data_IF_740868428067
#
_entry.id   IF_740868428067
#
_cell.length_a   1.000
_cell.length_b   1.000
_cell.length_c   1.000
_cell.angle_alpha   90.00
_cell.angle_beta   90.00
_cell.angle_gamma   90.00
#
_symmetry.space_group_name_H-M   'P 1'
#
loop_
_entity.id
_entity.type
_entity.pdbx_description
1 polymer ?
#
# COMPACT_ATOMS: atom_id res chain seq x y z
N UNK A 1 -12.15 -9.53 32.36
CA UNK A 1 -11.72 -9.26 31.39
C UNK A 1 -10.79 -9.92 30.51
N UNK A 2 -11.62 -10.52 30.03
CA UNK A 2 -10.42 -11.75 29.31
C UNK A 2 -9.69 -11.11 27.62
N UNK A 3 -8.23 -10.24 28.41
CA UNK A 3 -7.19 -10.27 27.63
C UNK A 3 -6.21 -11.91 27.34
N UNK A 4 -6.17 -12.19 25.97
CA UNK A 4 -4.94 -13.08 25.78
C UNK A 4 -5.32 -13.86 24.40
N UNK A 5 -6.06 -13.95 24.18
CA UNK A 5 -6.35 -14.45 23.04
C UNK A 5 -6.44 -13.85 21.48
N UNK A 6 -5.47 -14.23 20.46
CA UNK A 6 -5.75 -13.32 19.12
C UNK A 6 -6.84 -13.13 18.67
N UNK A 7 -7.62 -12.61 18.29
CA UNK A 7 -9.02 -13.02 17.47
C UNK A 7 -8.82 -13.60 16.36
N UNK A 8 -9.59 -15.36 16.51
CA UNK A 8 -9.27 -15.93 15.22
C UNK A 8 -9.66 -15.56 13.79
N UNK A 9 -10.86 -14.51 14.00
CA UNK A 9 -11.46 -13.89 12.92
C UNK A 9 -10.69 -12.79 11.97
N UNK A 10 -9.43 -12.39 13.03
CA UNK A 10 -8.63 -11.39 12.71
C UNK A 10 -7.68 -11.74 11.78
N UNK A 11 -7.22 -13.24 12.43
CA UNK A 11 -6.10 -13.77 11.62
C UNK A 11 -6.62 -14.60 10.54
N UNK A 12 -7.90 -14.58 10.54
CA UNK A 12 -8.39 -15.61 8.65
C UNK A 12 -8.68 -14.27 8.08
N UNK A 13 -9.28 -13.24 8.51
CA UNK A 13 -9.22 -11.81 7.58
C UNK A 13 -7.77 -11.87 6.71
N UNK A 14 -6.60 -11.63 7.51
CA UNK A 14 -5.51 -11.27 7.15
C UNK A 14 -4.86 -12.44 6.20
N UNK A 15 -4.86 -13.40 6.75
CA UNK A 15 -4.49 -14.60 5.53
C UNK A 15 -5.26 -14.55 4.17
N UNK A 16 -6.49 -13.86 4.11
CA UNK A 16 -7.01 -13.95 2.98
C UNK A 16 -6.02 -12.72 1.81
N UNK A 17 -5.18 -12.00 2.63
CA UNK A 17 -4.59 -11.55 2.18
C UNK A 17 -3.83 -11.92 0.92
N UNK A 18 -2.92 -13.06 1.30
CA UNK A 18 -2.46 -13.94 1.20
C UNK A 18 -2.66 -14.26 -0.30
N UNK A 19 -3.85 -14.37 -0.86
CA UNK A 19 -4.38 -15.08 -1.72
C UNK A 19 -4.62 -13.63 -3.00
N UNK A 20 -4.90 -12.34 -2.57
CA UNK A 20 -5.31 -11.30 -2.99
C UNK A 20 -3.71 -10.63 -3.09
N UNK A 21 -2.52 -10.94 -2.75
CA UNK A 21 -1.41 -10.55 -2.94
C UNK A 21 -0.49 -11.17 -3.58
N UNK A 22 -0.86 -12.42 -3.72
CA UNK A 22 -0.43 -13.40 -4.47
C UNK A 22 0.42 -13.03 -6.04
N UNK A 23 -0.40 -12.16 -6.42
CA UNK A 23 0.11 -12.10 -8.25
C UNK A 23 1.33 -10.81 -7.81
N UNK A 24 1.28 -9.96 -6.81
CA UNK A 24 2.44 -8.90 -6.82
C UNK A 24 3.93 -10.07 -6.19
N UNK A 25 3.54 -11.14 -5.33
CA UNK A 25 4.44 -11.79 -4.86
C UNK A 25 5.50 -12.76 -5.89
N UNK A 26 4.10 -13.34 -6.73
CA UNK A 26 4.84 -14.40 -7.89
C UNK A 26 5.56 -13.89 -8.69
N UNK A 27 5.61 -12.22 -9.30
CA UNK A 27 5.91 -11.54 -10.11
C UNK A 27 6.70 -10.63 -9.58
N UNK A 28 7.97 -10.34 -11.35
CA UNK A 28 8.94 -9.57 -10.88
C UNK A 28 7.96 -8.15 -11.55
N UNK A 29 8.80 -7.29 -11.04
CA UNK A 29 7.87 -5.49 -11.20
C UNK A 29 6.71 -5.48 -10.73
N UNK A 30 6.35 -4.30 -11.24
CA UNK A 30 5.21 -3.63 -10.81
C UNK A 30 3.52 -4.19 -12.07
N UNK A 31 2.54 -4.32 -11.17
CA UNK A 31 1.49 -4.76 -12.63
C UNK A 31 1.61 -3.98 -13.23
N UNK A 32 1.16 -4.17 -14.54
CA UNK A 32 1.04 -2.87 -15.64
C UNK A 32 -0.61 -2.55 -15.47
N UNK A 33 -0.70 -1.51 -14.82
CA UNK A 33 -1.89 -0.48 -15.15
C UNK A 33 -1.41 0.67 -15.35
N UNK A 34 -3.01 1.46 -15.88
CA UNK A 34 -2.57 3.17 -16.26
C UNK A 34 -1.62 3.85 -15.38
N UNK A 35 -1.41 4.05 -14.50
CA UNK A 35 -0.84 4.80 -14.17
C UNK A 35 0.43 4.19 -13.05
N UNK A 36 0.91 3.01 -13.22
CA UNK A 36 1.74 2.23 -12.96
C UNK A 36 2.86 3.42 -12.76
N UNK A 37 2.96 2.85 -13.93
CA UNK A 37 4.79 3.70 -14.10
C UNK A 37 4.93 5.02 -13.72
N UNK A 38 4.34 5.77 -13.60
CA UNK A 38 3.89 7.58 -13.47
C UNK A 38 4.25 7.14 -11.41
N UNK A 39 3.37 6.53 -10.82
CA UNK A 39 3.81 6.47 -9.38
C UNK A 39 4.96 6.33 -8.98
N UNK A 40 5.85 5.33 -10.05
CA UNK A 40 7.45 4.75 -9.86
C UNK A 40 7.96 5.58 -9.91
N UNK A 41 7.62 6.52 -10.99
CA UNK A 41 8.51 8.12 -11.22
C UNK A 41 8.39 8.90 -10.32
N UNK A 42 7.07 9.00 -9.58
CA UNK A 42 7.31 9.96 -8.49
C UNK A 42 7.80 9.08 -7.40
N UNK A 43 7.91 8.21 -6.92
CA UNK A 43 8.35 7.66 -6.04
C UNK A 43 10.15 8.03 -6.20
N UNK A 44 10.79 7.45 -7.31
CA UNK A 44 12.45 7.75 -7.78
C UNK A 44 12.90 9.58 -7.03
N UNK A 45 11.93 10.10 -7.63
CA UNK A 45 11.82 11.95 -7.22
C UNK A 45 11.69 12.22 -5.91
N UNK A 46 11.40 11.09 -4.90
CA UNK A 46 11.22 11.33 -3.40
C UNK A 46 12.82 10.75 -2.77
N UNK A 47 12.56 9.73 -4.07
CA UNK A 47 14.06 9.19 -3.22
C UNK A 47 15.20 9.72 -3.50
N UNK A 48 15.30 10.45 -4.32
CA UNK A 48 16.44 11.68 -5.25
C UNK A 48 16.75 12.81 -3.69
N UNK A 49 15.27 13.12 -3.68
CA UNK A 49 15.00 14.39 -2.56
C UNK A 49 15.99 13.62 -1.33
N UNK A 50 15.29 12.61 -0.82
CA UNK A 50 15.89 12.20 0.01
C UNK A 50 17.04 12.05 0.40
N UNK A 51 17.86 11.37 -0.06
CA UNK A 51 19.34 11.01 -0.84
C UNK A 51 19.79 12.32 -0.34
N UNK A 52 19.27 13.76 -1.24
CA UNK A 52 19.56 15.02 -1.13
C UNK A 52 19.69 15.53 0.43
N UNK A 53 18.93 14.68 1.64
CA UNK A 53 18.70 15.15 2.75
C UNK A 53 17.17 15.98 3.40
N UNK A 54 16.70 16.01 1.56
CA UNK A 54 15.09 16.68 1.70
C UNK A 54 14.30 15.75 2.21
N UNK A 55 13.49 15.60 3.08
CA UNK A 55 12.93 14.32 3.77
C UNK A 55 11.30 14.80 3.96
N UNK A 56 10.90 15.88 2.90
CA UNK A 56 9.47 16.67 2.38
C UNK A 56 9.94 17.44 1.41
N UNK A 57 9.84 16.91 0.31
CA UNK A 57 9.91 17.68 -0.99
C UNK A 57 9.04 18.42 -0.99
N UNK A 58 8.94 19.70 -1.55
CA UNK A 58 7.56 20.06 -2.44
C UNK A 58 7.70 20.35 -3.90
N UNK A 59 9.08 20.23 -4.58
CA UNK A 59 9.15 20.08 -6.22
C UNK A 59 9.82 19.06 -6.63
N UNK A 60 9.50 18.07 -7.54
CA UNK A 60 9.96 17.13 -8.67
C UNK A 60 10.44 17.72 -9.78
N UNK A 61 12.17 18.16 -9.99
CA UNK A 61 12.65 18.30 -11.21
C UNK A 61 12.33 17.57 -11.88
N UNK A 62 12.71 16.27 -12.59
CA UNK A 62 12.53 15.49 -13.11
C UNK A 62 11.70 15.43 -14.23
N UNK A 63 10.72 15.78 -13.50
CA UNK A 63 9.06 15.46 -14.06
C UNK A 63 8.65 17.16 -15.29
N UNK A 64 7.67 16.38 -15.76
CA UNK A 64 7.28 17.19 -16.46
C UNK A 64 8.12 17.83 -17.93
N UNK A 65 8.46 16.84 -18.61
CA UNK A 65 9.56 16.82 -19.31
C UNK A 65 10.86 17.73 -19.11
N UNK A 66 11.70 17.43 -17.63
CA UNK A 66 12.55 18.22 -16.61
C UNK A 66 12.24 20.07 -16.75
N UNK A 67 10.77 20.14 -17.00
CA UNK A 67 10.44 21.59 -16.24
C UNK A 67 10.45 21.56 -14.80
N UNK A 68 9.95 20.16 -14.24
CA UNK A 68 10.21 19.89 -12.58
C UNK A 68 8.43 20.37 -12.76
N UNK A 69 7.93 19.88 -11.31
CA UNK A 69 6.61 20.30 -10.84
C UNK A 69 6.09 20.00 -9.43
N UNK A 70 5.12 21.30 -8.80
CA UNK A 70 5.07 21.16 -7.66
C UNK A 70 4.48 20.21 -6.80
N UNK A 71 4.88 18.80 -7.45
CA UNK A 71 4.33 17.70 -7.37
C UNK A 71 3.71 17.04 -5.61
N UNK A 72 4.99 16.91 -4.86
CA UNK A 72 4.65 16.96 -3.63
C UNK A 72 4.05 18.09 -2.58
N UNK A 73 3.43 19.04 -3.07
CA UNK A 73 2.62 19.90 -2.60
C UNK A 73 0.92 19.41 -2.85
N UNK A 74 0.52 18.62 -3.56
CA UNK A 74 -1.24 18.57 -3.86
C UNK A 74 -0.63 17.02 -4.22
N UNK A 75 -0.18 15.97 -4.54
CA UNK A 75 0.03 14.79 -4.26
C UNK A 75 -0.11 14.04 -2.77
N UNK A 76 -1.11 13.07 -2.44
CA UNK A 76 -1.19 12.26 -1.30
C UNK A 76 0.25 11.73 -0.95
N UNK A 77 0.79 12.01 0.02
CA UNK A 77 2.35 11.85 0.74
C UNK A 77 2.16 10.20 0.83
N UNK A 78 1.27 9.42 1.64
CA UNK A 78 1.52 8.29 2.37
C UNK A 78 1.83 7.37 1.66
N UNK A 79 1.46 6.95 0.50
CA UNK A 79 2.02 5.88 -0.42
C UNK A 79 3.28 6.13 -0.51
N UNK A 80 4.11 7.36 -1.22
CA UNK A 80 5.33 7.59 -1.05
C UNK A 80 6.29 7.42 -0.11
N UNK A 81 5.45 7.79 0.89
CA UNK A 81 6.30 7.57 2.49
C UNK A 81 6.76 6.37 3.07
N UNK A 82 5.70 5.53 2.76
CA UNK A 82 5.59 4.28 3.11
C UNK A 82 6.49 3.52 2.21
N UNK A 83 6.45 3.76 1.25
CA UNK A 83 7.23 2.77 -0.27
C UNK A 83 8.81 3.07 0.31
N UNK A 84 8.86 4.44 0.45
CA UNK A 84 10.49 5.34 0.53
C UNK A 84 11.00 4.35 2.45
N UNK A 85 9.73 4.06 2.96
CA UNK A 85 10.96 3.35 4.86
C UNK A 85 11.09 2.47 4.35
N UNK A 86 9.92 1.32 3.11
CA UNK A 86 10.19 -0.19 2.99
C UNK A 86 11.84 0.39 2.13
N UNK A 87 11.48 1.49 0.78
CA UNK A 87 12.94 1.15 0.67
C UNK A 87 14.54 1.11 1.07
N UNK A 88 14.29 2.00 2.50
CA UNK A 88 15.71 1.92 3.42
C UNK A 88 15.98 0.90 3.89
N UNK A 89 15.03 -0.51 3.80
CA UNK A 89 15.67 -1.56 4.34
C UNK A 89 16.47 -2.47 3.19
N UNK A 90 16.69 -1.87 2.07
CA UNK A 90 17.57 -2.35 0.88
C UNK A 90 16.93 -3.17 0.01
N UNK A 91 15.51 -2.99 -0.26
CA UNK A 91 14.09 -3.24 -1.26
C UNK A 91 14.55 -2.36 -2.57
N UNK A 92 14.54 -3.25 -3.78
CA UNK A 92 14.33 -1.97 -4.80
C UNK A 92 13.12 -1.27 -4.80
N UNK A 93 13.27 -0.34 -5.68
CA UNK A 93 11.80 0.84 -5.41
C UNK A 93 10.53 0.10 -5.89
N UNK A 94 10.42 -0.76 -6.94
CA UNK A 94 9.30 -1.51 -7.03
C UNK A 94 8.26 -3.17 -6.44
N UNK A 95 10.13 -3.48 -5.58
CA UNK A 95 9.43 -4.48 -4.69
C UNK A 95 8.75 -3.59 -3.49
N UNK A 96 9.34 -2.41 -2.64
CA UNK A 96 9.36 -1.79 -1.48
C UNK A 96 7.99 -0.69 -2.38
N UNK A 97 7.50 -0.46 -3.29
CA UNK A 97 5.94 -0.16 -3.70
C UNK A 97 5.57 -1.56 -3.71
N UNK A 98 5.06 -2.25 -4.26
CA UNK A 98 4.81 -3.22 -3.92
C UNK A 98 4.23 -4.11 -2.63
N UNK A 99 5.46 -3.94 -1.89
CA UNK A 99 4.99 -4.05 -0.44
C UNK A 99 4.01 -3.00 0.62
N UNK A 100 3.81 -1.68 0.06
CA UNK A 100 3.03 -1.26 0.59
C UNK A 100 1.63 -1.56 -0.10
N UNK A 101 2.06 -1.73 -1.44
CA UNK A 101 -0.07 -2.00 -1.84
C UNK A 101 0.06 -3.61 -0.65
N UNK A 102 0.71 -4.54 -1.12
CA UNK A 102 0.28 -5.71 0.34
C UNK A 102 0.08 -5.02 1.40
N UNK A 103 0.55 -4.48 2.02
CA UNK A 103 -0.12 -3.65 3.57
C UNK A 103 -1.02 -2.92 3.14
N UNK A 104 -1.12 -2.61 2.34
CA UNK A 104 -3.24 -1.72 2.13
C UNK A 104 -3.90 -2.56 1.60
N UNK A 105 -3.66 -3.99 0.80
CA UNK A 105 -4.45 -5.50 1.15
C UNK A 105 -4.95 -5.66 2.53
N UNK A 106 -3.76 -5.85 3.25
CA UNK A 106 -3.54 -6.16 4.47
C UNK A 106 -4.46 -5.68 5.56
N UNK A 107 -4.38 -3.98 5.50
CA UNK A 107 -5.50 -2.84 6.45
C UNK A 107 -6.93 -3.18 5.78
N UNK A 108 -6.97 -3.06 4.18
CA UNK A 108 -8.17 -3.20 3.68
C UNK A 108 -9.19 -4.74 4.57
N UNK A 109 -8.69 -5.05 4.20
CA UNK A 109 -8.99 -6.65 5.21
C UNK A 109 -9.53 -6.85 6.49
N UNK A 110 -8.33 -6.29 7.14
CA UNK A 110 -8.59 -5.95 8.81
C UNK A 110 -9.39 -5.04 9.08
N UNK A 111 -9.53 -3.72 8.57
CA UNK A 111 -9.99 -2.65 8.70
C UNK A 111 -11.60 -3.25 8.39
N UNK A 112 -11.95 -3.47 7.53
CA UNK A 112 -13.93 -4.19 7.18
C UNK A 112 -13.99 -5.06 8.09
N UNK A 113 -13.14 -6.35 8.33
CA UNK A 113 -13.57 -6.95 9.28
C UNK A 113 -13.51 -6.42 10.66
N UNK A 114 -12.54 -5.88 10.99
CA UNK A 114 -12.94 -4.70 12.64
C UNK A 114 -14.16 -4.35 12.56
N UNK A 115 -14.81 -3.38 11.85
CA UNK A 115 -15.58 -3.18 11.31
C UNK A 115 -17.10 -3.75 11.62
N UNK A 116 -17.19 -4.67 10.70
CA UNK A 116 -18.17 -5.21 10.43
C UNK A 116 -18.73 -6.20 11.48
N UNK A 117 -17.56 -7.03 12.36
CA UNK A 117 -17.31 -7.43 13.14
C UNK A 117 -18.23 -6.87 14.73
N UNK A 118 -18.14 -5.96 14.98
CA UNK A 118 -18.32 -5.26 16.23
C UNK A 118 -19.85 -4.61 15.97
N UNK A 119 -20.56 -4.19 14.45
CA UNK A 119 -21.53 -4.09 14.21
C UNK A 119 -22.55 -5.45 14.47
N UNK A 120 -22.10 -5.93 13.95
CA UNK A 120 -23.13 -7.46 13.38
C UNK A 120 -22.74 -9.18 13.98
N UNK A 121 -21.62 -9.43 13.40
CA UNK A 121 -20.89 -10.59 14.16
C UNK A 121 -19.36 -11.06 13.33
N UNK A 122 -18.47 -11.98 14.04
CA UNK A 122 -17.26 -12.32 13.59
C UNK A 122 -17.76 -12.75 12.41
N UNK A 123 -18.60 -13.68 11.89
CA UNK A 123 -19.14 -14.15 10.89
C UNK A 123 -19.28 -13.32 9.63
N UNK A 124 -20.16 -12.25 9.62
CA UNK A 124 -20.02 -11.38 8.93
C UNK A 124 -19.22 -10.49 8.70
N UNK A 125 -18.19 -10.26 9.39
CA UNK A 125 -17.37 -9.34 9.56
C UNK A 125 -16.00 -10.28 8.44
N UNK A 126 -16.39 -11.53 8.30
CA UNK A 126 -15.04 -12.57 7.45
C UNK A 126 -15.49 -12.33 6.24
N UNK A 127 -17.12 -12.33 5.76
CA UNK A 127 -17.46 -12.12 4.61
C UNK A 127 -17.61 -10.53 3.81
N UNK A 128 -17.47 -10.25 4.64
CA UNK A 128 -17.74 -8.56 4.45
C UNK A 128 -15.89 -8.43 4.12
N UNK A 129 -15.02 -8.51 5.27
CA UNK A 129 -13.51 -8.38 4.88
C UNK A 129 -13.09 -9.39 3.21
N UNK A 130 -13.53 -10.36 3.01
CA UNK A 130 -13.27 -11.45 1.82
C UNK A 130 -14.27 -10.24 0.52
N UNK A 131 -15.24 -9.92 0.49
CA UNK A 131 -16.00 -9.06 -0.33
C UNK A 131 -15.11 -7.74 -0.59
N UNK A 132 -14.65 -6.95 0.46
CA UNK A 132 -13.47 -5.80 0.45
C UNK A 132 -12.39 -6.09 0.04
N UNK A 133 -11.98 -7.20 0.13
CA UNK A 133 -10.98 -7.64 -0.27
C UNK A 133 -10.70 -7.70 -2.12
N UNK A 134 -11.74 -8.64 -2.41
CA UNK A 134 -11.75 -9.39 -3.69
C UNK A 134 -12.52 -8.64 -4.89
N UNK A 135 -13.28 -7.71 -4.34
CA UNK A 135 -14.27 -6.85 -4.81
C UNK A 135 -13.31 -6.15 -6.71
N UNK A 136 -13.66 -6.37 -7.73
CA UNK A 136 -13.14 -5.63 -8.93
C UNK A 136 -12.67 -4.29 -9.02
N UNK A 137 -11.49 -3.39 -9.35
CA UNK A 137 -11.54 -2.09 -10.04
C UNK A 137 -10.82 -1.41 -8.67
N UNK A 138 -9.86 -1.66 -7.83
CA UNK A 138 -9.56 -0.96 -6.61
C UNK A 138 -8.57 -0.39 -6.95
N UNK A 139 -7.79 -0.52 -8.36
CA UNK A 139 -6.41 0.38 -8.94
C UNK A 139 -6.66 0.66 -10.11
#
# INVERSE_FOLDING_TARGET
MNRGLPDPGLLAALLLTLLAAWPLLSNAGLPNTADGPVHLMRQAELNRAWQDGILYPRWAPDLAYGYGMPLFSYAPPLLYQVTQVLHLSGMALDEAMKGTLILMLALYSAGMYLLVRDIFSPRAGLVAAAAYLYAPYRL
#
